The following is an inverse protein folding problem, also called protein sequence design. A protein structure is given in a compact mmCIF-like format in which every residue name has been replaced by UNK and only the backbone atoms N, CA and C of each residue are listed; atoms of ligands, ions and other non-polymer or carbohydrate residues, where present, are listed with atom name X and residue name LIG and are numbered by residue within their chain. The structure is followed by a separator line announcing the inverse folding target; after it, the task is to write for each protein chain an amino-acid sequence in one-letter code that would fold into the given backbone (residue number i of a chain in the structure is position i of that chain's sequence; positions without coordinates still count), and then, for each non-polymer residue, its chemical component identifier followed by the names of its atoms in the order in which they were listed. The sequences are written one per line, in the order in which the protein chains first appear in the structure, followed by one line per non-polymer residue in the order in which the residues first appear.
data_IF_969166052836
#
_entry.id   IF_969166052836
#
_cell.length_a   1.000
_cell.length_b   1.000
_cell.length_c   1.000
_cell.angle_alpha   90.00
_cell.angle_beta   90.00
_cell.angle_gamma   90.00
#
_symmetry.space_group_name_H-M   'P 1'
#
loop_
_entity.id
_entity.type
_entity.pdbx_description
1 polymer ?
#
# COMPACT_ATOMS: atom_id res chain seq x y z
N UNK A 1 -50.35 7.23 -38.84
CA UNK A 1 -50.11 7.41 -37.44
C UNK A 1 -48.74 6.83 -37.18
N UNK A 2 -47.60 8.13 -37.19
CA UNK A 2 -46.06 7.84 -37.16
C UNK A 2 -46.29 7.76 -35.54
N UNK A 3 -44.33 6.82 -35.33
CA UNK A 3 -43.58 6.46 -34.10
C UNK A 3 -43.93 5.22 -33.80
N UNK A 4 -42.76 4.06 -33.33
CA UNK A 4 -41.39 5.05 -33.07
C UNK A 4 -40.10 4.00 -33.30
N UNK A 5 -39.50 4.47 -33.74
CA UNK A 5 -37.93 3.68 -34.24
C UNK A 5 -37.86 4.42 -33.25
N UNK A 6 -37.60 3.82 -31.65
CA UNK A 6 -36.60 4.29 -30.93
C UNK A 6 -35.07 3.59 -31.19
N UNK A 7 -34.40 5.03 -31.90
CA UNK A 7 -33.01 4.31 -32.17
C UNK A 7 -31.93 3.95 -31.06
N UNK A 8 -30.97 2.71 -31.17
CA UNK A 8 -29.71 2.77 -30.34
C UNK A 8 -28.95 3.36 -30.36
N UNK A 9 -28.93 4.73 -31.01
CA UNK A 9 -28.04 5.71 -30.64
C UNK A 9 -27.65 6.09 -29.63
N UNK A 10 -29.15 6.48 -29.22
CA UNK A 10 -29.20 7.03 -27.53
C UNK A 10 -28.72 6.36 -26.24
N UNK A 11 -28.67 5.06 -26.15
CA UNK A 11 -27.39 4.69 -25.58
C UNK A 11 -26.37 4.27 -25.84
N UNK A 12 -25.63 4.60 -26.88
CA UNK A 12 -24.08 5.07 -27.15
C UNK A 12 -23.59 6.38 -26.09
N UNK A 13 -24.87 7.30 -26.28
CA UNK A 13 -24.39 9.16 -26.17
C UNK A 13 -24.44 8.82 -24.75
N UNK A 14 -25.27 8.61 -23.97
CA UNK A 14 -25.28 8.15 -22.46
C UNK A 14 -24.18 7.71 -21.46
N UNK A 15 -23.71 7.19 -21.89
CA UNK A 15 -22.40 6.63 -21.97
C UNK A 15 -20.81 7.31 -22.24
N UNK A 16 -20.88 7.98 -22.75
CA UNK A 16 -20.03 9.85 -23.39
C UNK A 16 -19.91 10.09 -22.28
N UNK A 17 -21.24 10.83 -21.81
CA UNK A 17 -21.13 12.08 -21.32
C UNK A 17 -20.43 12.44 -19.62
N UNK A 18 -20.37 10.84 -19.43
CA UNK A 18 -19.63 10.83 -17.81
C UNK A 18 -17.98 10.36 -17.95
N UNK A 19 -17.31 9.84 -18.70
CA UNK A 19 -15.88 9.19 -19.44
C UNK A 19 -15.20 10.70 -18.89
N UNK A 20 -14.06 10.64 -18.12
CA UNK A 20 -13.27 12.24 -17.77
C UNK A 20 -12.32 11.52 -19.43
N UNK A 21 -12.55 12.90 -20.09
CA UNK A 21 -11.47 13.12 -20.51
C UNK A 21 -10.00 13.62 -20.05
N UNK A 22 -9.97 13.73 -19.06
CA UNK A 22 -8.91 13.31 -18.45
C UNK A 22 -8.11 12.67 -17.22
N UNK A 23 -7.16 12.40 -16.43
CA UNK A 23 -6.96 11.72 -15.47
C UNK A 23 -7.27 12.57 -14.08
N UNK A 24 -8.13 11.96 -13.54
CA UNK A 24 -8.57 12.14 -12.70
C UNK A 24 -8.08 12.09 -11.25
N UNK A 25 -7.61 12.27 -10.28
CA UNK A 25 -7.07 11.84 -8.67
C UNK A 25 -8.17 12.18 -7.60
N UNK A 26 -8.31 11.25 -6.73
CA UNK A 26 -10.09 11.49 -5.98
C UNK A 26 -9.45 11.07 -4.85
N UNK A 27 -9.21 10.56 -4.47
CA UNK A 27 -8.37 10.49 -2.99
C UNK A 27 -7.38 11.51 -2.18
N UNK A 28 -5.90 12.21 -3.01
CA UNK A 28 -5.48 12.99 -2.73
C UNK A 28 -5.13 14.23 -3.49
N UNK A 29 -4.58 15.09 -2.88
CA UNK A 29 -4.73 16.46 -3.56
C UNK A 29 -3.27 16.93 -4.00
N UNK A 30 -3.02 18.04 -4.81
CA UNK A 30 -1.45 18.28 -4.83
C UNK A 30 -1.07 18.99 -3.45
N UNK A 31 0.25 18.48 -3.33
CA UNK A 31 1.21 19.27 -2.22
C UNK A 31 0.56 18.77 -0.80
N UNK A 32 -0.59 17.41 -1.18
CA UNK A 32 -0.58 16.76 0.13
C UNK A 32 0.10 16.22 0.53
N UNK A 33 0.34 16.61 2.72
CA UNK A 33 1.25 15.93 3.35
C UNK A 33 0.86 14.46 3.82
N UNK A 34 1.28 13.59 3.47
CA UNK A 34 1.08 11.85 4.30
C UNK A 34 2.48 11.98 5.20
N UNK A 35 1.80 10.69 6.23
CA UNK A 35 2.45 11.04 7.29
C UNK A 35 3.04 9.26 7.33
N UNK A 36 2.78 8.26 6.02
CA UNK A 36 3.29 7.26 5.62
C UNK A 36 4.10 7.01 4.59
N UNK A 37 4.72 5.97 4.54
CA UNK A 37 5.82 6.04 2.99
C UNK A 37 5.18 5.62 2.17
N UNK A 38 3.89 4.64 1.69
CA UNK A 38 3.48 4.08 1.45
C UNK A 38 1.96 4.77 0.83
N UNK A 39 1.84 5.10 0.01
CA UNK A 39 0.92 6.14 -0.91
C UNK A 39 0.23 4.99 -1.82
N UNK A 40 -1.62 5.12 -1.37
CA UNK A 40 -2.40 4.49 -2.45
C UNK A 40 -3.03 5.69 -3.18
N UNK A 41 -2.88 5.90 -4.11
CA UNK A 41 -3.77 6.94 -5.17
C UNK A 41 -4.72 6.10 -5.89
N UNK A 42 -6.19 7.12 -5.86
CA UNK A 42 -7.13 6.69 -6.64
C UNK A 42 -7.51 7.53 -7.47
N UNK A 43 -8.30 7.23 -8.67
CA UNK A 43 -8.57 7.80 -9.86
C UNK A 43 -9.58 7.49 -10.86
N UNK A 44 -9.93 8.17 -11.72
CA UNK A 44 -10.18 7.84 -13.21
C UNK A 44 -9.24 8.17 -14.13
N UNK A 45 -9.16 7.21 -15.16
CA UNK A 45 -8.93 7.69 -16.20
C UNK A 45 -9.49 8.01 -17.84
N UNK A 46 -8.89 8.44 -18.87
CA UNK A 46 -9.38 8.50 -19.98
C UNK A 46 -10.01 7.38 -20.89
N UNK A 47 -11.36 7.04 -21.21
CA UNK A 47 -12.12 6.26 -22.07
C UNK A 47 -11.13 5.51 -22.43
N UNK A 48 -11.36 4.59 -23.09
CA UNK A 48 -10.15 3.29 -23.89
C UNK A 48 -9.29 3.10 -23.30
N UNK A 49 -8.57 3.55 -22.19
CA UNK A 49 -7.28 3.55 -21.66
C UNK A 49 -7.60 2.17 -20.58
N UNK A 50 -6.39 1.27 -20.75
CA UNK A 50 -6.43 -0.27 -20.32
C UNK A 50 -5.62 -0.21 -19.31
N UNK A 51 -4.47 0.91 -19.26
CA UNK A 51 -3.38 1.05 -18.34
C UNK A 51 -2.91 2.46 -18.49
N UNK A 52 -2.15 2.65 -16.54
CA UNK A 52 -2.04 3.95 -16.42
C UNK A 52 -0.48 3.79 -16.00
N UNK A 53 0.35 4.59 -16.52
CA UNK A 53 1.89 4.54 -16.62
C UNK A 53 1.95 5.54 -14.97
N UNK A 54 2.88 5.14 -14.23
CA UNK A 54 3.52 6.39 -12.86
C UNK A 54 4.67 6.76 -13.37
N UNK A 55 5.55 7.52 -13.53
CA UNK A 55 6.85 7.90 -12.95
C UNK A 55 7.08 8.76 -11.60
N UNK A 56 7.72 7.83 -10.94
CA UNK A 56 8.55 8.44 -9.78
C UNK A 56 9.95 9.29 -10.23
N UNK A 57 10.46 10.29 -9.56
CA UNK A 57 11.64 10.90 -9.86
C UNK A 57 12.90 10.09 -9.68
N UNK A 58 13.05 8.78 -9.39
CA UNK A 58 13.89 7.66 -9.68
C UNK A 58 14.08 7.31 -10.87
N UNK A 59 12.99 7.82 -11.94
CA UNK A 59 12.76 7.38 -13.37
C UNK A 59 12.14 5.89 -13.35
N UNK A 60 11.87 5.06 -11.97
CA UNK A 60 11.02 4.26 -12.30
C UNK A 60 9.87 4.25 -12.92
N UNK A 61 9.01 3.46 -14.02
CA UNK A 61 7.75 3.70 -14.31
C UNK A 61 7.24 2.17 -14.17
N UNK A 62 6.22 2.49 -13.00
CA UNK A 62 5.00 1.32 -13.19
C UNK A 62 4.07 1.32 -13.79
N UNK A 63 3.53 0.21 -14.80
CA UNK A 63 2.07 0.47 -15.08
C UNK A 63 1.33 -0.08 -14.28
N UNK A 64 -0.01 -0.22 -13.96
CA UNK A 64 -1.00 -0.20 -13.78
C UNK A 64 -2.47 -0.83 -14.34
N UNK A 65 -3.31 -1.75 -14.07
CA UNK A 65 -4.44 -1.69 -14.78
C UNK A 65 -5.59 -0.51 -14.26
N UNK A 66 -6.08 -0.26 -15.77
CA UNK A 66 -7.42 0.35 -15.31
C UNK A 66 -8.50 -0.49 -15.52
N UNK A 67 -9.49 -1.00 -14.46
CA UNK A 67 -10.45 -1.37 -14.44
C UNK A 67 -11.99 -0.59 -14.65
N UNK A 68 -12.52 -0.59 -15.40
CA UNK A 68 -14.27 0.24 -14.91
C UNK A 68 -13.71 1.80 -14.97
N UNK A 69 -12.71 2.30 -15.94
CA UNK A 69 -12.16 3.34 -16.08
C UNK A 69 -11.65 3.85 -14.76
N UNK A 70 -11.57 3.40 -13.88
CA UNK A 70 -10.71 3.54 -12.85
C UNK A 70 -9.73 2.72 -12.16
N UNK A 71 -8.70 3.31 -11.62
CA UNK A 71 -7.29 3.19 -11.04
C UNK A 71 -6.48 3.04 -9.92
N UNK A 72 -6.20 2.18 -9.26
CA UNK A 72 -5.53 2.40 -7.87
C UNK A 72 -3.78 1.63 -8.09
N UNK A 73 -3.27 2.71 -7.22
CA UNK A 73 -1.77 2.74 -7.79
C UNK A 73 -0.98 2.93 -6.43
N UNK A 74 -0.01 1.91 -6.12
CA UNK A 74 0.84 1.87 -4.69
C UNK A 74 2.21 2.40 -5.33
N UNK A 75 2.03 3.87 -4.55
CA UNK A 75 4.06 4.47 -4.60
C UNK A 75 4.52 4.34 -3.35
N UNK A 76 5.80 3.80 -3.58
CA UNK A 76 6.61 4.25 -2.73
C UNK A 76 7.27 6.18 -2.30
N UNK A 77 7.21 6.69 -1.62
CA UNK A 77 7.62 8.07 -1.14
C UNK A 77 9.20 8.24 -0.24
N UNK A 78 9.70 8.89 -1.00
CA UNK A 78 11.03 9.10 0.11
C UNK A 78 10.64 10.15 0.96
N UNK A 79 11.03 10.94 1.77
CA UNK A 79 10.67 11.81 2.81
C UNK A 79 10.62 12.67 2.20
N UNK A 80 10.25 14.28 2.18
CA UNK A 80 9.90 15.29 1.71
C UNK A 80 8.87 15.15 0.65
N UNK A 81 9.54 16.10 -0.62
CA UNK A 81 8.72 16.27 -1.99
C UNK A 81 8.89 14.75 -2.78
N UNK A 82 7.90 14.87 -3.01
CA UNK A 82 7.75 13.37 -4.45
C UNK A 82 6.95 13.68 -5.37
N UNK A 83 7.78 14.22 -6.64
CA UNK A 83 7.03 15.02 -7.86
C UNK A 83 6.44 12.86 -8.16
N UNK A 84 5.17 12.94 -8.68
CA UNK A 84 4.85 11.80 -9.99
C UNK A 84 4.06 12.49 -10.88
N UNK A 85 4.28 11.73 -12.32
CA UNK A 85 3.80 12.09 -13.42
C UNK A 85 2.75 10.64 -13.85
N UNK A 86 1.16 11.01 -13.68
CA UNK A 86 0.90 9.69 -14.28
C UNK A 86 0.48 9.74 -15.86
N UNK A 87 0.31 8.96 -16.70
CA UNK A 87 0.21 8.86 -17.89
C UNK A 87 -1.22 8.05 -18.27
N UNK A 88 -1.93 8.16 -19.23
CA UNK A 88 -2.90 7.18 -20.12
C UNK A 88 -3.00 8.03 -21.36
N UNK A 89 -3.22 6.94 -22.41
CA UNK A 89 -3.71 7.70 -23.89
C UNK A 89 -3.02 8.49 -24.34
N UNK A 90 -1.65 9.04 -23.78
CA UNK A 90 -0.72 10.19 -24.40
C UNK A 90 -1.36 11.67 -23.24
N UNK A 91 -2.32 11.43 -22.22
CA UNK A 91 -2.80 12.36 -21.37
C UNK A 91 -1.76 12.20 -20.04
N UNK A 92 -1.37 13.54 -19.57
CA UNK A 92 -0.43 13.72 -18.80
C UNK A 92 -1.05 13.96 -17.13
N UNK A 93 -0.82 13.84 -16.36
CA UNK A 93 -1.26 14.72 -15.20
C UNK A 93 -0.21 14.15 -13.99
N UNK A 94 0.36 15.82 -13.37
CA UNK A 94 1.35 15.79 -12.04
C UNK A 94 0.75 16.07 -10.76
N UNK A 95 1.27 14.88 -10.15
CA UNK A 95 1.19 15.19 -8.50
C UNK A 95 1.79 15.03 -7.53
N UNK A 96 2.20 16.23 -6.41
CA UNK A 96 3.14 16.29 -5.49
C UNK A 96 2.45 16.22 -4.57
N UNK A 97 3.39 14.67 -3.66
CA UNK A 97 3.14 14.20 -2.25
C UNK A 97 4.21 14.32 -1.32
N UNK A 98 3.90 14.86 -0.64
CA UNK A 98 4.64 15.40 0.82
C UNK A 98 5.21 14.29 1.72
N UNK A 99 5.72 13.69 2.33
CA UNK A 99 6.02 12.37 3.21
C UNK A 99 6.93 12.76 4.09
N UNK A 100 6.13 13.35 5.27
CA UNK A 100 6.56 13.68 6.62
C UNK A 100 6.11 12.85 7.84
N UNK A 101 6.76 12.11 7.76
CA UNK A 101 6.27 10.98 9.45
C UNK A 101 6.22 11.57 10.85
N UNK A 102 5.58 11.35 11.57
CA UNK A 102 4.87 11.91 12.48
C UNK A 102 6.29 12.08 13.55
N UNK A 103 6.61 13.20 13.97
CA UNK A 103 7.40 12.56 15.54
C UNK A 103 6.39 12.57 16.67
N UNK A 104 6.78 11.03 16.93
CA UNK A 104 6.05 10.18 17.96
C UNK A 104 7.04 9.57 18.79
N UNK A 105 6.92 9.02 20.19
CA UNK A 105 7.31 8.24 20.92
C UNK A 105 6.63 6.75 20.81
N UNK A 106 5.68 6.92 20.54
CA UNK A 106 4.99 5.80 19.92
C UNK A 106 4.55 5.20 18.78
N UNK A 107 5.69 4.01 18.30
CA UNK A 107 5.93 3.42 17.14
C UNK A 107 5.16 1.86 17.06
N UNK A 108 5.10 1.16 15.76
CA UNK A 108 4.88 0.00 15.59
C UNK A 108 6.06 -0.50 15.12
N UNK A 109 6.62 -1.89 15.45
CA UNK A 109 7.40 -2.56 14.35
C UNK A 109 7.02 -3.60 14.65
N UNK A 110 6.99 -4.32 13.29
CA UNK A 110 6.61 -5.75 12.72
C UNK A 110 8.07 -6.68 12.96
N UNK A 111 7.44 -7.68 13.91
CA UNK A 111 8.40 -8.85 14.22
C UNK A 111 8.41 -10.20 13.59
N UNK A 112 9.62 -10.42 13.11
CA UNK A 112 10.09 -12.03 12.59
C UNK A 112 10.39 -12.70 13.73
N UNK A 113 9.64 -13.53 14.57
CA UNK A 113 10.48 -14.26 15.19
C UNK A 113 10.85 -15.63 14.74
N UNK A 114 12.00 -15.82 15.37
CA UNK A 114 12.66 -17.38 15.17
C UNK A 114 12.82 -18.41 16.18
N UNK A 115 12.03 -19.12 16.45
CA UNK A 115 12.34 -20.05 17.70
C UNK A 115 13.48 -20.77 17.36
N UNK A 116 14.17 -21.11 19.03
CA UNK A 116 15.53 -22.21 18.89
C UNK A 116 15.17 -23.27 18.67
N UNK A 117 16.04 -23.51 17.45
CA UNK A 117 15.89 -25.13 17.02
C UNK A 117 15.08 -24.85 15.47
N UNK A 118 15.13 -23.86 15.33
CA UNK A 118 14.59 -23.35 13.91
C UNK A 118 15.66 -23.44 12.80
N UNK A 119 15.18 -23.81 11.80
CA UNK A 119 16.43 -22.89 10.43
C UNK A 119 16.22 -21.36 10.17
N UNK A 120 14.95 -20.74 10.73
CA UNK A 120 14.51 -19.54 10.14
C UNK A 120 13.75 -19.30 8.70
N UNK A 121 14.00 -20.86 8.52
CA UNK A 121 13.25 -20.28 6.73
C UNK A 121 11.51 -20.29 6.77
N UNK A 122 10.68 -19.82 6.17
CA UNK A 122 8.87 -19.58 6.26
C UNK A 122 8.51 -20.09 5.56
N UNK A 123 7.27 -20.21 5.90
CA UNK A 123 6.76 -21.99 4.84
C UNK A 123 6.75 -21.25 3.46
N UNK A 124 6.89 -21.78 2.43
CA UNK A 124 6.36 -21.68 1.03
C UNK A 124 6.77 -22.11 -0.44
N UNK A 125 7.05 -22.14 -1.20
CA UNK A 125 7.36 -22.66 -2.61
C UNK A 125 8.64 -22.83 -2.52
N UNK A 126 8.92 -24.31 -3.08
CA UNK A 126 10.72 -24.08 -2.99
C UNK A 126 11.67 -23.14 -3.76
N UNK A 127 10.94 -22.82 -4.97
CA UNK A 127 11.14 -21.87 -5.90
C UNK A 127 11.14 -20.15 -5.58
N UNK A 128 11.03 -19.60 -4.35
CA UNK A 128 10.69 -18.89 -3.73
C UNK A 128 11.87 -18.45 -2.74
N UNK A 129 12.42 -17.69 -2.74
CA UNK A 129 13.27 -17.06 -1.46
C UNK A 129 12.42 -16.98 -0.35
N UNK A 130 12.94 -17.42 0.78
CA UNK A 130 11.95 -18.12 1.90
C UNK A 130 13.20 -17.92 3.36
N UNK A 131 14.54 -17.00 2.82
CA UNK A 131 14.84 -16.88 3.79
C UNK A 131 14.21 -15.60 4.90
N UNK A 132 15.05 -15.61 6.42
CA UNK A 132 14.33 -14.84 7.19
C UNK A 132 14.33 -13.18 6.81
N UNK A 133 15.11 -12.98 6.16
CA UNK A 133 15.42 -11.04 5.08
C UNK A 133 14.30 -11.31 4.22
N UNK A 134 13.94 -12.06 3.39
CA UNK A 134 12.86 -12.47 2.23
C UNK A 134 11.61 -12.22 3.46
N UNK A 135 11.33 -12.65 4.39
CA UNK A 135 10.23 -12.80 5.50
C UNK A 135 9.97 -11.47 6.21
N UNK A 136 11.12 -10.58 6.52
CA UNK A 136 11.43 -9.63 6.80
C UNK A 136 10.60 -8.30 5.95
N UNK A 137 11.10 -8.54 4.89
CA UNK A 137 10.99 -7.44 3.52
C UNK A 137 9.50 -7.64 3.09
N UNK A 138 8.95 -9.27 3.05
CA UNK A 138 7.32 -9.59 3.09
C UNK A 138 6.49 -9.00 3.95
N UNK A 139 7.03 -9.22 5.37
CA UNK A 139 6.25 -8.44 5.98
C UNK A 139 6.19 -6.41 6.72
N UNK A 140 7.20 -6.17 6.44
CA UNK A 140 7.52 -4.98 6.31
C UNK A 140 6.68 -4.24 5.19
N UNK A 141 6.16 -4.83 4.18
CA UNK A 141 5.54 -4.16 2.87
C UNK A 141 4.12 -4.54 3.44
N UNK A 142 3.51 -5.71 3.88
CA UNK A 142 2.35 -6.19 4.90
C UNK A 142 1.89 -4.88 5.75
N UNK A 143 2.92 -4.38 6.48
CA UNK A 143 2.85 -3.64 7.36
C UNK A 143 2.35 -2.02 7.02
N UNK A 144 3.22 -2.08 5.93
CA UNK A 144 2.99 -0.25 5.27
C UNK A 144 1.87 -0.55 4.38
N UNK A 145 0.77 -1.49 3.63
CA UNK A 145 -0.31 -2.05 3.21
C UNK A 145 -1.39 -1.36 4.35
N UNK A 146 -1.02 -2.35 5.58
CA UNK A 146 -2.28 -1.99 6.52
C UNK A 146 -2.29 -0.48 7.22
N UNK A 147 -0.90 0.11 7.04
CA UNK A 147 -0.77 1.58 7.44
C UNK A 147 -1.57 2.22 6.27
N UNK A 148 -1.44 2.16 5.17
CA UNK A 148 -2.12 3.10 4.21
C UNK A 148 -3.85 2.55 4.36
N UNK A 149 -4.43 1.72 4.12
CA UNK A 149 -5.42 0.74 4.60
C UNK A 149 -6.04 1.86 5.30
N UNK A 150 -5.44 1.91 6.55
CA UNK A 150 -6.31 2.20 7.62
C UNK A 150 -5.96 4.22 7.39
N UNK A 151 -5.13 4.40 7.00
CA UNK A 151 -5.07 5.84 6.58
C UNK A 151 -6.25 5.99 6.20
N UNK A 152 -6.47 5.50 4.78
CA UNK A 152 -8.17 5.41 3.77
C UNK A 152 -9.33 5.46 4.88
N UNK A 153 -9.53 4.14 5.78
CA UNK A 153 -10.67 3.88 5.95
C UNK A 153 -10.81 5.09 7.26
N UNK A 154 -9.59 5.60 7.91
CA UNK A 154 -10.22 6.72 8.89
C UNK A 154 -10.56 8.29 8.07
N UNK A 155 -10.11 8.54 7.08
CA UNK A 155 -10.14 9.33 5.86
C UNK A 155 -11.69 9.11 5.35
N UNK A 156 -12.11 8.41 5.40
CA UNK A 156 -13.18 7.63 4.57
C UNK A 156 -14.38 7.46 5.88
N UNK A 157 -14.29 7.21 6.98
CA UNK A 157 -15.46 7.81 8.31
C UNK A 157 -15.20 9.26 8.84
N UNK A 158 -14.14 9.88 8.01
CA UNK A 158 -14.59 11.49 8.44
C UNK A 158 -13.39 11.45 9.91
N UNK A 159 -12.23 10.84 9.66
CA UNK A 159 -11.74 11.43 11.03
C UNK A 159 -9.96 12.48 10.51
N UNK A 160 -10.21 12.41 9.55
CA UNK A 160 -8.79 12.75 8.65
C UNK A 160 -8.04 11.39 8.47
N UNK A 161 -7.33 11.84 7.35
CA UNK A 161 -5.73 10.39 7.49
C UNK A 161 -5.05 10.09 8.24
N UNK A 162 -6.06 9.63 9.76
CA UNK A 162 -4.58 8.99 10.60
C UNK A 162 -4.52 7.87 10.42
N UNK A 163 -3.51 7.16 11.01
CA UNK A 163 -3.34 6.08 11.00
C UNK A 163 -1.60 5.51 12.20
N UNK A 164 -1.28 4.19 12.23
CA UNK A 164 0.01 4.20 12.99
C UNK A 164 0.91 4.46 12.61
N UNK A 165 2.16 4.65 13.67
CA UNK A 165 3.40 5.58 12.43
C UNK A 165 4.80 3.78 12.85
N UNK A 166 4.87 3.71 11.71
CA UNK A 166 5.80 2.51 11.48
C UNK A 166 7.12 2.97 12.02
N UNK A 167 7.66 2.35 12.70
CA UNK A 167 9.89 2.65 12.94
C UNK A 167 10.38 2.63 11.92
N UNK A 168 10.05 2.08 10.59
CA UNK A 168 10.73 2.17 9.83
C UNK A 168 10.50 3.95 8.73
N UNK A 169 9.50 4.32 9.33
CA UNK A 169 9.31 5.96 8.68
C UNK A 169 9.79 6.61 9.36
N UNK A 170 10.46 6.36 10.49
CA UNK A 170 11.52 7.35 11.47
C UNK A 170 13.43 6.35 11.47
N UNK A 171 13.26 5.92 10.42
CA UNK A 171 14.51 5.70 9.98
C UNK A 171 15.10 4.15 10.98
N UNK A 172 13.95 3.44 11.31
CA UNK A 172 14.20 2.12 11.83
C UNK A 172 13.96 0.82 11.00
N UNK A 173 14.13 -0.40 11.82
CA UNK A 173 14.03 -1.49 10.56
C UNK A 173 12.74 -1.37 9.73
N UNK A 174 12.60 -2.38 8.95
CA UNK A 174 11.24 -2.84 8.12
C UNK A 174 10.75 -3.50 9.06
N UNK A 175 11.52 -4.27 9.63
CA UNK A 175 10.92 -5.44 10.24
C UNK A 175 12.25 -6.28 11.30
N UNK A 176 11.64 -6.01 12.62
CA UNK A 176 12.73 -6.91 13.51
C UNK A 176 13.05 -8.38 13.17
N UNK A 177 14.01 -9.00 12.90
CA UNK A 177 14.08 -10.43 13.42
C UNK A 177 15.01 -10.57 14.51
N UNK A 178 14.17 -11.26 15.31
CA UNK A 178 14.32 -11.84 16.60
C UNK A 178 14.84 -13.45 16.60
N UNK A 179 15.43 -13.27 17.22
CA UNK A 179 16.15 -15.25 17.37
C UNK A 179 15.21 -15.35 19.05
N UNK A 180 14.08 -16.34 19.60
CA UNK A 180 14.11 -16.41 20.82
C UNK A 180 14.32 -17.80 21.00
N UNK A 181 14.59 -17.45 22.57
CA UNK A 181 14.97 -18.83 23.54
C UNK A 181 14.51 -20.29 23.15
N UNK A 182 12.84 -19.70 23.35
CA UNK A 182 11.85 -20.70 22.68
C UNK A 182 12.38 -22.17 22.08
N UNK A 183 12.47 -22.79 22.46
CA UNK A 183 12.32 -24.19 21.69
C UNK A 183 11.40 -24.12 20.53
N UNK A 184 11.02 -24.63 19.10
CA UNK A 184 9.97 -24.78 18.15
C UNK A 184 9.18 -25.60 18.45
N UNK A 185 9.57 -27.13 19.40
CA UNK A 185 8.56 -27.94 19.65
C UNK A 185 8.09 -27.75 20.76
N UNK A 186 8.33 -26.56 21.70
CA UNK A 186 8.03 -26.27 22.65
C UNK A 186 6.58 -25.04 22.47
N UNK A 187 7.03 -23.85 21.33
CA UNK A 187 6.48 -23.48 20.64
C UNK A 187 5.33 -23.82 20.11
N UNK A 188 5.10 -24.84 19.07
CA UNK A 188 4.18 -25.84 18.69
C UNK A 188 3.20 -26.24 19.52
N UNK A 189 3.29 -26.44 20.85
CA UNK A 189 2.47 -26.90 22.08
C UNK A 189 1.77 -25.84 22.45
N UNK A 190 2.11 -24.45 22.49
CA UNK A 190 1.83 -23.48 23.29
C UNK A 190 0.14 -23.19 22.60
N UNK A 191 -0.43 -22.57 23.30
CA UNK A 191 -1.79 -21.70 23.01
C UNK A 191 -1.02 -20.09 22.21
N UNK A 192 -1.78 -19.32 21.28
CA UNK A 192 -1.77 -18.13 20.92
C UNK A 192 -1.51 -16.80 22.36
N UNK A 193 -1.94 -17.16 23.23
CA UNK A 193 -1.65 -16.26 24.52
C UNK A 193 -0.25 -16.50 25.34
N UNK A 194 -0.01 -18.09 25.55
CA UNK A 194 1.04 -18.20 26.06
C UNK A 194 2.19 -17.97 25.27
N UNK A 195 2.40 -18.11 23.31
CA UNK A 195 3.44 -17.65 22.66
C UNK A 195 3.77 -16.27 23.12
N UNK A 196 2.60 -15.52 22.81
CA UNK A 196 2.01 -13.92 22.81
C UNK A 196 2.82 -13.40 24.18
N UNK A 197 2.46 -13.95 25.44
CA UNK A 197 3.32 -13.74 26.55
C UNK A 197 4.85 -13.94 26.54
N UNK A 198 5.18 -15.38 26.15
CA UNK A 198 6.58 -15.26 26.00
C UNK A 198 7.70 -14.65 25.63
N UNK A 199 7.20 -14.53 24.18
CA UNK A 199 7.77 -13.72 22.98
C UNK A 199 7.51 -12.22 23.72
N UNK A 200 6.52 -11.57 23.98
CA UNK A 200 6.42 -10.26 24.17
C UNK A 200 7.50 -9.88 25.54
N UNK A 201 7.46 -10.93 26.26
CA UNK A 201 8.74 -10.85 27.16
C UNK A 201 10.10 -10.61 26.76
N UNK A 202 10.06 -11.60 26.13
CA UNK A 202 11.73 -11.94 25.29
C UNK A 202 11.88 -9.99 24.57
N UNK A 203 10.59 -9.74 24.00
CA UNK A 203 11.12 -8.36 22.91
C UNK A 203 10.91 -7.22 24.11
N UNK A 204 10.67 -7.26 25.67
CA UNK A 204 10.70 -5.97 26.53
C UNK A 204 12.36 -6.15 27.39
N UNK A 205 13.06 -7.47 26.98
CA UNK A 205 14.23 -6.90 27.88
C UNK A 205 15.55 -6.99 26.69
#
# INVERSE_FOLDING_TARGET
VLADSITNANRSELLLNNNPETIAITNLSDNEILTYSLALIRGKAPALCSYINIRSRKNTVTEWPIVAGEFRILVDLQRGENRLELEAGGIKRRLTLIHEPRTTRLRVTPVYVICAGHDGYFQGPKTENRSPESAATRIGLGARLLQSLTAEKMREAGHGRKTFQLERDLDGPECLVMHSMLHVDKARTMNQRELWEFIGRELMT
#
